data_IF_552294413201
#
_entry.id   IF_552294413201
#
_cell.length_a   1.000
_cell.length_b   1.000
_cell.length_c   1.000
_cell.angle_alpha   90.00
_cell.angle_beta   90.00
_cell.angle_gamma   90.00
#
_symmetry.space_group_name_H-M   'P 1'
#
loop_
_entity.id
_entity.type
_entity.pdbx_description
1 polymer ?
#
# COMPACT_ATOMS: atom_id res chain seq x y z
N UNK A 1 2.41 -17.26 -5.43
CA UNK A 1 1.13 -16.17 -5.16
C UNK A 1 2.09 -14.81 -5.32
N UNK A 2 1.70 -14.41 -6.31
CA UNK A 2 2.04 -12.92 -6.61
C UNK A 2 1.50 -12.03 -6.65
N UNK A 3 1.90 -10.44 -6.42
CA UNK A 3 1.01 -9.22 -6.54
C UNK A 3 2.29 -8.40 -7.67
N UNK A 4 1.95 -8.41 -9.00
CA UNK A 4 3.05 -8.04 -9.92
C UNK A 4 2.57 -7.43 -11.12
N UNK A 5 1.55 -6.73 -10.51
CA UNK A 5 0.60 -5.66 -12.07
C UNK A 5 1.36 -5.43 -12.94
N UNK A 6 0.69 -5.31 -14.51
CA UNK A 6 1.47 -4.78 -15.24
C UNK A 6 1.54 -3.11 -15.28
N UNK A 7 2.34 -2.61 -15.78
CA UNK A 7 2.59 -0.98 -15.75
C UNK A 7 2.05 -0.68 -16.90
N UNK A 8 1.09 0.19 -17.00
CA UNK A 8 0.17 0.47 -17.98
C UNK A 8 1.08 1.36 -19.34
N UNK A 9 2.80 1.79 -18.90
CA UNK A 9 2.87 2.45 -19.85
C UNK A 9 4.29 1.90 -20.48
N UNK A 10 4.41 0.74 -19.99
CA UNK A 10 5.53 -0.56 -21.13
C UNK A 10 4.35 -1.97 -21.31
N UNK A 11 3.47 -2.31 -20.74
CA UNK A 11 2.57 -3.70 -20.38
C UNK A 11 3.00 -4.46 -19.71
N UNK A 12 4.19 -4.40 -19.39
CA UNK A 12 5.00 -5.36 -18.48
C UNK A 12 4.87 -5.39 -17.34
N UNK A 13 4.91 -6.57 -16.41
CA UNK A 13 5.12 -6.59 -14.96
C UNK A 13 6.09 -5.70 -14.22
N UNK A 14 5.91 -4.79 -13.43
CA UNK A 14 7.17 -4.02 -12.54
C UNK A 14 7.23 -3.14 -14.01
N UNK A 15 6.71 -2.52 -14.33
CA UNK A 15 7.73 -1.83 -16.36
C UNK A 15 8.48 -2.59 -15.95
N UNK A 16 9.22 -3.72 -15.96
CA UNK A 16 10.56 -4.63 -16.51
C UNK A 16 11.25 -3.77 -17.96
N UNK A 17 9.91 -3.66 -18.92
CA UNK A 17 10.68 -3.53 -20.30
C UNK A 17 11.41 -2.04 -19.90
N UNK A 18 10.95 -1.14 -19.87
CA UNK A 18 11.70 -0.10 -19.49
C UNK A 18 12.65 -0.02 -18.23
N UNK A 19 12.45 -0.96 -17.58
CA UNK A 19 14.20 -1.17 -16.66
C UNK A 19 13.31 -0.32 -15.19
N UNK A 20 12.26 -0.62 -14.83
CA UNK A 20 11.65 0.70 -13.65
C UNK A 20 11.31 -0.44 -12.48
N UNK A 21 11.27 -1.89 -12.64
CA UNK A 21 11.35 -2.82 -11.73
C UNK A 21 11.39 -3.83 -12.19
N UNK A 22 10.80 -5.03 -11.69
CA UNK A 22 11.06 -6.57 -11.65
C UNK A 22 10.48 -7.55 -10.27
N UNK A 23 9.61 -8.16 -11.00
CA UNK A 23 8.65 -9.01 -10.02
C UNK A 23 9.85 -9.77 -9.29
N UNK A 24 9.91 -9.52 -7.64
CA UNK A 24 10.91 -10.46 -6.72
C UNK A 24 10.55 -10.77 -5.48
N UNK A 25 11.09 -11.86 -5.31
CA UNK A 25 10.63 -12.68 -4.10
C UNK A 25 10.49 -11.57 -3.01
N UNK A 26 9.81 -12.04 -2.07
CA UNK A 26 9.84 -10.90 -0.59
C UNK A 26 10.20 -11.45 0.12
N UNK A 27 11.27 -10.53 0.81
CA UNK A 27 12.14 -10.29 1.83
C UNK A 27 11.95 -10.83 3.22
N UNK A 28 11.10 -11.70 3.59
CA UNK A 28 10.71 -11.39 5.14
C UNK A 28 11.73 -11.10 6.31
N UNK A 29 11.28 -10.72 7.52
CA UNK A 29 12.24 -9.92 8.22
C UNK A 29 12.74 -11.87 9.51
N UNK A 30 13.75 -11.63 9.66
CA UNK A 30 14.27 -12.88 10.44
C UNK A 30 14.33 -12.05 11.88
N UNK A 31 14.18 -11.33 12.11
CA UNK A 31 14.33 -10.92 13.40
C UNK A 31 13.25 -11.79 14.46
N UNK A 32 13.57 -12.07 15.33
CA UNK A 32 12.88 -12.90 17.00
C UNK A 32 11.60 -11.89 17.05
N UNK A 33 10.50 -12.97 17.56
CA UNK A 33 9.02 -12.60 17.78
C UNK A 33 9.63 -12.24 19.02
N UNK A 34 8.84 -11.20 19.43
CA UNK A 34 8.06 -10.80 20.79
C UNK A 34 8.01 -12.30 21.72
N UNK A 35 7.78 -12.48 23.23
CA UNK A 35 7.20 -13.61 24.02
C UNK A 35 5.71 -13.08 24.31
N UNK A 36 5.17 -11.40 23.84
CA UNK A 36 3.96 -10.75 24.37
C UNK A 36 3.18 -11.50 23.19
N UNK A 37 3.23 -12.38 21.98
CA UNK A 37 1.97 -12.92 20.58
C UNK A 37 3.00 -14.49 21.05
N UNK A 38 1.91 -15.23 21.86
CA UNK A 38 2.48 -16.79 22.43
C UNK A 38 1.23 -17.38 21.19
N UNK A 39 1.22 -16.95 20.09
CA UNK A 39 0.66 -17.59 18.99
C UNK A 39 1.51 -17.84 17.96
N UNK A 40 1.01 -18.99 16.83
CA UNK A 40 1.28 -18.88 15.73
C UNK A 40 0.74 -19.72 14.95
N UNK A 41 0.63 -18.62 13.00
CA UNK A 41 -0.39 -18.81 12.27
C UNK A 41 -1.49 -18.72 12.35
N UNK A 42 -1.86 -17.92 13.42
CA UNK A 42 -3.52 -17.39 13.36
C UNK A 42 -4.00 -16.00 12.82
N UNK A 43 -2.79 -15.31 12.87
CA UNK A 43 -3.00 -14.15 12.07
C UNK A 43 -2.53 -13.81 10.92
N UNK A 44 -2.64 -13.57 10.09
CA UNK A 44 -2.74 -13.04 8.67
C UNK A 44 -1.81 -12.26 8.55
N UNK A 45 -1.41 -11.36 9.44
CA UNK A 45 -0.30 -10.27 9.87
C UNK A 45 1.38 -10.85 10.02
N UNK A 46 1.21 -12.23 10.33
CA UNK A 46 2.37 -12.71 10.57
C UNK A 46 3.07 -12.94 9.86
N UNK A 47 4.52 -12.88 9.94
CA UNK A 47 5.03 -12.70 8.24
C UNK A 47 4.82 -11.90 7.20
N UNK A 48 4.06 -10.44 7.55
CA UNK A 48 3.67 -9.55 6.00
C UNK A 48 4.41 -9.64 5.07
N UNK A 49 4.10 -9.81 3.80
CA UNK A 49 2.55 -10.04 3.40
C UNK A 49 2.41 -11.79 3.38
N UNK A 50 3.41 -12.88 3.72
CA UNK A 50 3.67 -13.58 2.94
C UNK A 50 2.11 -15.09 2.61
N UNK A 51 1.20 -14.35 3.88
CA UNK A 51 -0.21 -15.34 3.63
C UNK A 51 -0.73 -14.85 2.45
N UNK A 52 -0.46 -13.38 1.98
CA UNK A 52 -1.22 -13.62 0.32
C UNK A 52 -0.25 -13.67 -0.40
N UNK A 53 0.94 -13.00 -0.69
CA UNK A 53 1.86 -13.09 -1.62
C UNK A 53 3.22 -12.99 -1.53
N UNK A 54 3.78 -13.76 -2.05
CA UNK A 54 5.41 -14.92 -2.02
C UNK A 54 6.17 -13.67 -3.21
N UNK A 55 5.82 -12.82 -3.83
CA UNK A 55 6.39 -12.09 -4.83
C UNK A 55 5.74 -10.87 -4.74
N UNK A 56 6.64 -9.59 -5.32
CA UNK A 56 6.01 -8.61 -5.24
C UNK A 56 6.81 -7.76 -6.10
N UNK A 57 6.21 -6.27 -6.90
CA UNK A 57 7.34 -5.67 -7.27
C UNK A 57 8.43 -4.99 -6.84
N UNK A 58 9.75 -4.98 -7.14
CA UNK A 58 10.65 -4.98 -6.61
C UNK A 58 10.88 -3.56 -7.94
N UNK A 59 11.19 -2.11 -7.14
CA UNK A 59 11.35 -1.03 -8.08
C UNK A 59 13.11 -0.40 -8.07
N UNK A 60 13.44 -0.14 -9.38
CA UNK A 60 14.88 0.00 -9.77
C UNK A 60 15.19 1.92 -9.20
N UNK A 61 16.11 2.21 -8.82
CA UNK A 61 16.36 3.66 -8.39
C UNK A 61 14.90 4.70 -7.62
N UNK A 62 14.69 5.44 -8.43
CA UNK A 62 13.89 6.18 -7.89
C UNK A 62 12.44 5.51 -8.15
N UNK A 63 12.21 4.82 -8.91
CA UNK A 63 10.72 4.57 -8.70
C UNK A 63 10.32 4.14 -7.51
N UNK A 64 9.04 3.81 -7.83
CA UNK A 64 7.87 3.67 -6.69
C UNK A 64 6.42 3.16 -7.23
N UNK A 65 6.02 2.85 -5.97
CA UNK A 65 4.53 2.44 -6.36
C UNK A 65 4.05 0.63 -6.50
N UNK A 66 2.63 0.18 -6.98
CA UNK A 66 2.39 -1.17 -6.79
C UNK A 66 3.07 -1.65 -7.56
N UNK A 67 3.20 -1.05 -8.62
CA UNK A 67 3.34 -1.69 -10.30
C UNK A 67 5.09 -0.69 -10.63
N UNK A 68 5.49 -0.26 -10.40
CA UNK A 68 6.65 0.36 -10.08
C UNK A 68 6.33 1.73 -11.28
N UNK A 69 5.41 2.39 -11.51
CA UNK A 69 5.03 2.89 -12.88
C UNK A 69 5.11 4.65 -11.83
N UNK A 70 5.66 4.96 -10.70
CA UNK A 70 5.39 6.38 -9.56
C UNK A 70 6.72 6.35 -9.11
N UNK A 71 7.00 7.36 -8.86
CA UNK A 71 8.48 8.23 -8.05
C UNK A 71 8.15 7.81 -6.51
N UNK A 72 9.61 7.80 -6.39
CA UNK A 72 9.84 7.95 -4.75
C UNK A 72 9.77 9.53 -4.54
N UNK A 73 9.25 9.38 -2.94
CA UNK A 73 8.84 10.44 -2.16
C UNK A 73 10.32 11.57 -2.17
N UNK A 74 9.45 13.13 -2.75
CA UNK A 74 10.82 13.50 -3.41
C UNK A 74 11.38 13.91 -5.16
N UNK A 75 10.85 12.64 -5.46
CA UNK A 75 11.11 12.49 -7.10
C UNK A 75 9.90 12.95 -8.05
N UNK A 76 9.93 13.26 -8.87
CA UNK A 76 8.89 13.68 -10.09
C UNK A 76 9.16 13.50 -11.34
N UNK A 77 8.60 13.47 -12.31
CA UNK A 77 8.41 13.57 -14.23
C UNK A 77 8.66 12.17 -14.07
N UNK A 78 8.71 11.55 -15.67
CA UNK A 78 8.20 10.59 -15.91
C UNK A 78 9.38 9.13 -15.76
N UNK A 79 10.55 10.45 -15.62
CA UNK A 79 11.91 9.19 -15.09
C UNK A 79 12.72 9.25 -13.90
N UNK A 80 11.60 10.18 -12.85
CA UNK A 80 11.67 10.07 -11.30
C UNK A 80 13.13 10.52 -11.12
N UNK A 81 13.39 11.67 -11.85
CA UNK A 81 15.12 12.68 -11.85
C UNK A 81 14.97 13.48 -11.26
N UNK A 82 13.16 14.44 -11.61
CA UNK A 82 13.36 15.29 -11.20
C UNK A 82 12.98 15.79 -9.37
N UNK A 83 13.63 16.68 -9.25
CA UNK A 83 13.62 16.81 -7.54
C UNK A 83 12.46 17.60 -6.96
N UNK A 84 11.48 17.57 -6.05
CA UNK A 84 10.59 18.65 -5.75
C UNK A 84 10.24 18.05 -3.89
N UNK A 85 10.31 19.68 -3.59
CA UNK A 85 10.71 19.53 -1.92
C UNK A 85 9.59 19.87 -1.56
N UNK A 86 8.66 19.33 -0.65
CA UNK A 86 7.14 19.59 0.00
C UNK A 86 7.68 20.22 1.09
N UNK A 87 7.25 21.24 1.53
CA UNK A 87 7.26 21.91 2.98
C UNK A 87 6.16 21.55 4.07
N UNK A 88 6.02 20.19 4.85
CA UNK A 88 4.57 20.32 5.60
C UNK A 88 4.80 21.71 7.01
N UNK A 89 3.64 22.09 6.85
CA UNK A 89 3.73 23.91 7.62
C UNK A 89 2.71 23.49 8.79
N UNK A 90 2.72 24.15 9.78
CA UNK A 90 1.89 24.24 10.98
C UNK A 90 0.67 24.92 10.77
N UNK A 91 -0.74 23.82 10.87
CA UNK A 91 -1.55 24.09 10.21
C UNK A 91 -2.57 25.51 11.03
N UNK A 92 -1.74 26.08 11.68
CA UNK A 92 -2.18 27.62 12.46
C UNK A 92 -1.57 28.87 11.46
N UNK A 93 -0.50 28.40 10.99
CA UNK A 93 0.29 29.48 10.07
C UNK A 93 -0.69 29.41 8.67
N UNK A 94 -0.96 28.54 8.07
CA UNK A 94 -2.14 29.04 6.76
C UNK A 94 -3.03 30.17 7.01
N UNK A 95 -2.70 30.59 5.55
CA UNK A 95 -4.01 31.38 5.60
C UNK A 95 -5.08 30.78 5.19
N UNK A 96 -6.76 31.84 5.33
CA UNK A 96 -7.51 31.34 5.21
C UNK A 96 -8.18 30.28 3.81
N UNK A 97 -7.30 30.76 2.69
CA UNK A 97 -7.64 30.52 1.24
C UNK A 97 -6.93 28.91 1.43
N UNK A 98 -5.64 28.87 1.81
CA UNK A 98 -4.62 27.30 2.13
C UNK A 98 -5.70 26.21 3.26
N UNK A 99 -6.33 26.70 3.89
CA UNK A 99 -6.92 25.92 4.96
C UNK A 99 -7.97 25.54 4.06
N UNK A 100 -8.98 26.49 3.99
CA UNK A 100 -10.19 25.98 2.98
C UNK A 100 -9.91 24.59 1.84
N UNK A 101 -8.88 25.26 1.46
CA UNK A 101 -7.89 24.30 0.02
C UNK A 101 -7.95 22.66 0.59
N UNK A 102 -7.06 22.46 1.82
CA UNK A 102 -7.11 21.69 2.59
C UNK A 102 -7.97 21.17 3.21
N UNK A 103 -9.15 21.50 3.80
CA UNK A 103 -10.32 20.52 4.21
C UNK A 103 -11.02 20.49 2.90
N UNK A 104 -11.03 21.14 2.08
CA UNK A 104 -12.15 20.34 0.81
C UNK A 104 -11.48 19.37 0.16
N UNK A 105 -10.07 19.04 0.34
CA UNK A 105 -9.53 18.00 -0.55
C UNK A 105 -9.26 17.04 0.52
N UNK A 106 -9.77 16.97 1.97
CA UNK A 106 -9.74 15.90 2.73
C UNK A 106 -11.27 15.33 2.51
N UNK A 107 -12.40 16.11 2.50
CA UNK A 107 -13.50 15.66 2.45
C UNK A 107 -13.34 15.34 0.48
N UNK A 108 -12.96 15.61 -0.33
CA UNK A 108 -12.50 15.00 -1.65
C UNK A 108 -11.78 13.38 -1.58
N UNK A 109 -11.35 13.50 -0.72
CA UNK A 109 -10.54 12.37 -0.34
C UNK A 109 -11.38 10.88 0.08
N UNK A 110 -11.91 11.74 1.52
CA UNK A 110 -13.73 10.93 1.90
C UNK A 110 -14.29 10.73 1.28
N UNK A 111 -14.94 11.32 0.03
CA UNK A 111 -16.06 10.61 -1.03
C UNK A 111 -15.16 10.17 -2.77
N UNK A 112 -13.99 10.00 -2.80
CA UNK A 112 -13.25 9.56 -3.61
C UNK A 112 -13.06 8.13 -3.86
N UNK A 113 -13.69 6.82 -4.29
CA UNK A 113 -13.00 5.76 -4.25
C UNK A 113 -11.58 5.90 -4.83
N UNK A 114 -10.67 5.20 -4.00
CA UNK A 114 -9.34 4.71 -4.25
C UNK A 114 -9.34 3.44 -5.79
N UNK A 115 -8.77 4.23 -6.68
CA UNK A 115 -8.29 4.06 -8.00
C UNK A 115 -7.34 2.14 -7.79
N UNK A 116 -6.55 2.51 -7.38
CA UNK A 116 -5.36 1.03 -6.69
C UNK A 116 -5.69 0.76 -5.55
N UNK A 117 -6.51 0.36 -5.01
CA UNK A 117 -6.59 -0.57 -3.30
C UNK A 117 -8.15 -0.56 -3.18
N UNK A 118 -8.09 -1.71 -2.93
CA UNK A 118 -9.47 -2.21 -2.09
C UNK A 118 -9.31 -3.05 -0.88
N UNK A 119 -9.51 -3.26 0.36
CA UNK A 119 -10.01 -3.69 1.44
C UNK A 119 -10.22 -5.05 1.81
N UNK A 120 -9.55 -5.95 2.24
CA UNK A 120 -10.44 -7.08 2.55
C UNK A 120 -11.47 -7.25 3.58
N UNK A 121 -12.40 -7.86 3.26
CA UNK A 121 -13.48 -7.81 4.33
C UNK A 121 -14.13 -8.97 5.46
N UNK A 122 -12.99 -10.35 4.59
CA UNK A 122 -13.16 -11.10 5.77
C UNK A 122 -11.01 -11.78 5.84
N UNK A 123 -11.30 -13.05 6.74
CA UNK A 123 -9.69 -13.33 6.65
C UNK A 123 -9.31 -13.79 5.67
N UNK A 124 -7.75 -14.70 5.38
CA UNK A 124 -7.72 -15.38 4.34
C UNK A 124 -7.90 -16.60 4.49
N UNK A 125 -7.92 -17.23 6.04
CA UNK A 125 -9.22 -19.10 6.02
C UNK A 125 -10.35 -18.45 5.71
N UNK A 126 -11.11 -16.78 5.95
CA UNK A 126 -12.83 -17.27 4.85
C UNK A 126 -12.90 -17.10 3.73
N UNK A 127 -11.64 -16.82 3.37
CA UNK A 127 -11.34 -16.48 1.56
C UNK A 127 -11.32 -17.94 0.80
N UNK A 128 -11.07 -18.88 1.42
CA UNK A 128 -10.69 -20.00 1.00
C UNK A 128 -9.59 -20.32 0.26
N UNK A 129 -8.69 -19.69 1.58
CA UNK A 129 -7.08 -19.60 1.16
C UNK A 129 -7.20 -18.73 0.06
N UNK A 130 -7.99 -17.66 -0.19
CA UNK A 130 -7.87 -16.47 -1.35
C UNK A 130 -8.29 -17.41 -2.79
N UNK A 131 -9.20 -18.83 -2.87
CA UNK A 131 -9.82 -18.94 -4.08
C UNK A 131 -11.32 -18.11 -3.80
N UNK A 132 -11.30 -17.67 -3.29
CA UNK A 132 -12.70 -16.81 -3.20
C UNK A 132 -12.60 -15.91 -2.12
N UNK A 133 -12.02 -14.73 -3.47
CA UNK A 133 -11.77 -13.22 -2.89
C UNK A 133 -12.85 -12.27 -2.15
N UNK A 134 -12.47 -12.27 -1.18
CA UNK A 134 -13.40 -11.33 -0.44
C UNK A 134 -13.01 -9.96 -0.24
N UNK A 135 -13.03 -9.09 -1.21
CA UNK A 135 -12.68 -7.49 -0.98
C UNK A 135 -13.99 -6.25 -1.54
N UNK A 136 -13.66 -4.96 -0.46
CA UNK A 136 -14.59 -3.84 -1.12
C UNK A 136 -13.77 -3.17 -1.57
N UNK A 137 -14.59 -1.97 -2.44
CA UNK A 137 -14.07 -0.76 -2.40
C UNK A 137 -13.68 -0.31 -1.06
N UNK A 138 -13.12 0.98 -1.48
CA UNK A 138 -12.88 1.94 -0.45
C UNK A 138 -12.55 2.94 -0.45
N UNK A 139 -13.01 4.85 -0.22
CA UNK A 139 -12.30 5.57 -0.30
C UNK A 139 -10.86 6.29 0.23
N UNK A 140 -10.17 7.08 -0.26
CA UNK A 140 -9.08 7.21 -0.28
C UNK A 140 -8.75 7.67 1.19
N UNK A 141 -9.77 8.28 2.10
CA UNK A 141 -9.24 9.01 3.67
C UNK A 141 -9.76 7.07 4.54
N UNK A 142 -10.49 6.62 4.14
CA UNK A 142 -11.08 5.60 4.26
C UNK A 142 -10.07 4.09 4.67
N UNK A 143 -9.54 4.27 3.22
CA UNK A 143 -8.18 3.06 3.23
C UNK A 143 -6.64 3.91 4.32
N UNK A 144 -6.65 5.28 4.76
CA UNK A 144 -5.99 5.12 5.66
C UNK A 144 -6.62 5.03 6.95
N UNK A 145 -7.55 5.22 7.45
CA UNK A 145 -8.38 4.49 8.71
C UNK A 145 -7.98 3.14 8.56
N UNK A 146 -8.34 2.88 7.33
CA UNK A 146 -8.90 1.15 7.76
C UNK A 146 -7.06 0.64 7.80
N UNK A 147 -6.35 0.69 7.28
CA UNK A 147 -4.56 0.22 7.30
C UNK A 147 -4.97 0.43 8.68
N UNK A 148 -5.08 1.86 9.81
CA UNK A 148 -4.74 1.56 10.94
C UNK A 148 -5.17 0.94 11.77
N UNK A 149 -6.77 0.69 11.71
CA UNK A 149 -7.83 -0.27 12.63
C UNK A 149 -7.07 -1.51 11.61
N UNK A 150 -6.96 -2.40 10.82
CA UNK A 150 -6.17 -3.50 10.54
C UNK A 150 -4.61 -3.81 11.06
N UNK A 151 -3.71 -2.87 11.00
CA UNK A 151 -2.89 -3.03 12.25
C UNK A 151 -2.67 -3.25 13.77
N UNK A 152 -3.90 -2.68 14.44
CA UNK A 152 -4.25 -2.57 15.27
C UNK A 152 -4.81 -3.51 16.43
N UNK A 153 -6.00 -3.79 15.04
CA UNK A 153 -7.25 -5.16 15.33
C UNK A 153 -6.20 -5.78 16.18
N UNK A 154 -7.51 -6.75 17.14
CA UNK A 154 -7.12 -8.07 18.01
C UNK A 154 -6.74 -9.29 16.87
N UNK A 155 -6.52 -10.35 17.21
CA UNK A 155 -5.79 -12.04 16.42
C UNK A 155 -7.19 -12.17 16.97
N UNK A 156 -7.76 -12.85 16.08
CA UNK A 156 -9.03 -13.75 15.98
C UNK A 156 -8.69 -14.65 16.00
N UNK A 157 -9.21 -15.86 17.51
CA UNK A 157 -9.05 -17.08 17.69
C UNK A 157 -9.81 -18.13 17.62
N UNK A 158 -11.05 -17.61 16.90
CA UNK A 158 -12.26 -18.73 16.91
C UNK A 158 -13.64 -18.00 17.37
#
# INVERSE_FOLDING_TARGET
KECCPLWSGDGSPCGQLSGRGSCQDILLSNAPLGPQFPFTGVDDRESWPSVFYNRACQCSGNFMGFDCGTCRFGFWGPNCTERRLLVRRNIFDLTVPEKNKFLAYLTLAKHTTSPDYVIPTGTYGQMNNGSTPMFSDVNIYDLFVWMHYYVSRDTLLG
#
